data_IF_462151921842
#
_entry.id   IF_462151921842
#
_cell.length_a   1.000
_cell.length_b   1.000
_cell.length_c   1.000
_cell.angle_alpha   90.00
_cell.angle_beta   90.00
_cell.angle_gamma   90.00
#
_symmetry.space_group_name_H-M   'P 1'
#
loop_
_entity.id
_entity.type
_entity.pdbx_description
1 polymer ?
#
# COMPACT_ATOMS: atom_id res chain seq x y z
N UNK A 1 -11.74 -6.39 27.33
CA UNK A 1 -11.17 -6.26 26.02
C UNK A 1 -9.46 -5.58 26.59
N UNK A 2 -8.77 -6.12 26.29
CA UNK A 2 -7.25 -5.20 26.63
C UNK A 2 -7.07 -3.98 25.56
N UNK A 3 -7.05 -2.80 25.95
CA UNK A 3 -6.93 -1.72 25.15
C UNK A 3 -5.28 -1.97 24.35
N UNK A 4 -6.06 -1.62 23.37
CA UNK A 4 -5.10 -1.78 22.16
C UNK A 4 -4.72 -0.87 20.93
N UNK A 5 -3.67 -0.43 20.70
CA UNK A 5 -3.22 0.55 19.67
C UNK A 5 -3.26 0.01 17.93
N UNK A 6 -3.28 0.22 17.24
CA UNK A 6 -3.40 0.38 15.40
C UNK A 6 -2.30 0.77 15.30
N UNK A 7 -1.77 0.42 14.60
CA UNK A 7 0.19 0.39 14.43
C UNK A 7 0.09 0.18 12.75
N UNK A 8 0.67 0.88 12.47
CA UNK A 8 1.03 0.71 10.83
C UNK A 8 1.95 1.69 10.05
N UNK A 9 2.91 1.44 8.96
CA UNK A 9 3.76 2.39 8.39
C UNK A 9 3.35 3.31 7.01
N UNK A 10 4.28 4.05 6.84
CA UNK A 10 4.05 5.50 6.24
C UNK A 10 3.74 4.37 4.92
N UNK A 11 4.04 3.41 4.43
CA UNK A 11 3.38 3.04 3.11
C UNK A 11 2.12 2.53 2.70
N UNK A 12 1.24 2.57 3.53
CA UNK A 12 0.31 2.79 3.57
C UNK A 12 -0.94 3.48 2.84
N UNK A 13 -0.35 4.54 2.25
CA UNK A 13 -0.99 6.29 1.55
C UNK A 13 -2.76 5.96 2.52
N UNK A 14 -2.36 6.13 3.66
CA UNK A 14 -4.19 6.57 3.98
C UNK A 14 -4.02 8.26 4.53
N UNK A 15 -5.15 8.97 4.19
CA UNK A 15 -5.13 10.59 4.54
C UNK A 15 -5.25 10.55 5.71
N UNK A 16 -5.00 11.61 6.02
CA UNK A 16 -4.39 12.52 7.38
C UNK A 16 -5.84 12.27 8.45
N UNK A 17 -6.99 12.91 7.37
CA UNK A 17 -8.20 13.09 8.59
C UNK A 17 -8.84 11.26 8.97
N UNK A 18 -8.42 10.38 7.90
CA UNK A 18 -8.88 9.42 8.90
C UNK A 18 -7.67 8.58 9.64
N UNK A 19 -6.70 8.98 9.49
CA UNK A 19 -5.25 8.80 10.41
C UNK A 19 -5.79 9.07 11.80
N UNK A 20 -6.30 10.62 11.96
CA UNK A 20 -6.77 10.81 12.89
C UNK A 20 -7.80 10.82 13.84
N UNK A 21 -9.20 10.24 12.87
CA UNK A 21 -10.08 9.72 13.20
C UNK A 21 -10.45 8.38 13.79
N UNK A 22 -9.15 7.51 13.32
CA UNK A 22 -9.05 5.72 13.42
C UNK A 22 -7.74 5.97 15.12
N UNK A 23 -7.45 6.84 15.03
CA UNK A 23 -6.83 6.98 16.04
C UNK A 23 -5.05 6.20 15.80
N UNK A 24 -4.88 6.07 14.67
CA UNK A 24 -4.01 5.00 13.87
C UNK A 24 -2.14 5.31 14.19
N UNK A 25 -1.80 4.46 14.43
CA UNK A 25 0.01 5.50 14.61
C UNK A 25 0.76 5.13 13.24
N UNK A 26 1.64 5.92 12.90
CA UNK A 26 1.95 5.47 11.75
C UNK A 26 3.91 5.19 12.05
N UNK A 27 4.32 4.50 11.74
CA UNK A 27 6.02 3.89 11.86
C UNK A 27 6.51 5.15 10.24
N UNK A 28 7.30 6.10 10.62
CA UNK A 28 7.79 6.45 9.49
C UNK A 28 8.90 5.32 8.55
N UNK A 29 8.55 5.76 7.40
CA UNK A 29 9.77 4.63 6.30
C UNK A 29 10.33 5.60 5.54
N UNK A 30 11.85 5.23 5.42
CA UNK A 30 12.94 5.98 5.11
C UNK A 30 13.37 5.92 3.21
N UNK A 31 13.29 6.63 2.55
CA UNK A 31 14.03 6.39 0.80
C UNK A 31 15.02 7.02 0.78
N UNK A 32 15.54 6.80 -0.04
CA UNK A 32 16.58 7.55 -1.03
C UNK A 32 16.04 7.84 -2.22
N UNK A 33 16.90 9.34 -2.40
CA UNK A 33 16.49 10.02 -3.86
C UNK A 33 17.74 10.68 -4.11
N UNK A 34 18.31 10.10 -5.23
CA UNK A 34 19.49 10.69 -5.96
C UNK A 34 20.47 10.97 -4.61
N UNK A 35 20.76 9.79 -3.50
CA UNK A 35 21.58 9.61 -3.06
C UNK A 35 21.42 10.57 -1.35
N UNK A 36 20.39 11.31 -1.42
CA UNK A 36 20.06 12.29 -0.25
C UNK A 36 18.54 11.00 0.63
N UNK A 37 18.91 10.77 1.79
CA UNK A 37 17.94 10.12 2.23
C UNK A 37 16.84 11.04 3.54
N UNK A 38 15.51 10.30 2.79
CA UNK A 38 15.03 11.25 2.99
C UNK A 38 13.78 10.60 4.11
N UNK A 39 13.04 11.31 5.05
CA UNK A 39 12.11 10.40 5.94
C UNK A 39 10.64 10.34 5.53
N UNK A 40 9.92 9.54 5.12
CA UNK A 40 8.59 9.64 4.65
C UNK A 40 7.29 9.72 6.03
N UNK A 41 7.30 10.88 6.92
CA UNK A 41 6.64 11.13 8.33
C UNK A 41 5.47 11.35 8.08
N UNK A 42 4.45 11.47 6.92
CA UNK A 42 3.40 12.32 7.11
C UNK A 42 2.66 12.02 4.95
N UNK A 43 2.00 11.25 5.37
CA UNK A 43 1.70 11.05 3.76
C UNK A 43 0.23 12.29 3.25
N UNK A 44 0.19 13.14 4.52
CA UNK A 44 -0.80 14.31 4.04
C UNK A 44 -0.22 15.03 3.88
N UNK A 45 1.34 15.72 3.50
CA UNK A 45 2.38 16.93 4.14
C UNK A 45 3.43 16.62 3.05
N UNK A 46 3.29 15.99 2.17
CA UNK A 46 4.47 16.27 0.87
C UNK A 46 4.28 16.60 -0.37
N UNK A 47 5.70 17.10 -0.94
CA UNK A 47 4.93 17.62 -2.77
C UNK A 47 5.59 16.18 -3.80
N UNK A 48 4.23 15.61 -3.49
CA UNK A 48 4.40 14.76 -4.75
C UNK A 48 4.63 14.75 -5.81
N UNK A 49 3.97 16.02 -6.62
CA UNK A 49 4.71 16.87 -7.69
C UNK A 49 5.85 16.78 -8.07
N UNK A 50 6.76 17.49 -7.10
CA UNK A 50 8.27 17.51 -6.87
C UNK A 50 9.25 16.30 -6.92
N UNK A 51 8.50 15.35 -6.53
CA UNK A 51 9.36 13.66 -5.92
C UNK A 51 9.02 13.08 -7.75
N UNK A 52 8.15 13.17 -8.05
CA UNK A 52 7.80 12.14 -9.40
C UNK A 52 8.51 13.40 -10.62
N UNK A 53 8.60 14.24 -10.33
CA UNK A 53 9.41 15.36 -11.39
C UNK A 53 11.20 15.14 -11.39
N UNK A 54 11.52 14.43 -10.22
CA UNK A 54 12.76 14.29 -9.73
C UNK A 54 12.98 13.16 -10.50
N UNK A 55 11.85 12.14 -10.19
CA UNK A 55 12.31 10.92 -10.82
C UNK A 55 12.21 10.81 -12.44
N UNK A 56 11.13 11.38 -13.04
CA UNK A 56 10.94 12.22 -14.75
C UNK A 56 12.19 12.52 -15.21
N UNK A 57 13.15 13.11 -14.51
CA UNK A 57 14.41 13.66 -14.68
C UNK A 57 15.58 12.79 -14.60
N UNK A 58 15.04 11.72 -14.34
CA UNK A 58 16.04 10.54 -14.36
C UNK A 58 16.62 9.71 -12.66
N UNK A 59 16.03 10.74 -12.18
CA UNK A 59 16.51 10.31 -10.69
C UNK A 59 16.31 8.78 -10.41
N UNK A 60 17.24 8.57 -9.19
CA UNK A 60 17.24 7.32 -9.01
C UNK A 60 16.84 7.22 -7.24
N UNK A 61 16.57 6.33 -6.83
CA UNK A 61 16.39 6.22 -5.50
C UNK A 61 16.04 4.46 -5.08
N UNK A 62 16.04 4.42 -3.84
CA UNK A 62 15.97 2.99 -3.34
C UNK A 62 14.61 3.35 -1.47
N UNK A 63 14.51 2.17 -1.40
CA UNK A 63 13.92 2.02 0.24
C UNK A 63 14.16 1.37 1.22
N UNK A 64 14.60 1.72 2.24
CA UNK A 64 15.14 0.78 3.26
C UNK A 64 13.67 0.04 4.56
N UNK A 65 13.73 -1.05 4.88
CA UNK A 65 12.78 -1.49 5.44
C UNK A 65 13.50 -1.07 7.20
N UNK A 66 12.08 -0.85 7.70
CA UNK A 66 12.29 -0.48 8.98
C UNK A 66 13.37 -1.72 9.88
N UNK A 67 14.00 -1.23 10.24
CA UNK A 67 14.66 -2.28 11.36
C UNK A 67 14.13 -2.76 12.41
N UNK A 68 14.52 -4.20 13.29
CA UNK A 68 14.20 -4.37 14.26
C UNK A 68 14.35 -3.46 15.53
N UNK A 69 15.49 -2.64 15.61
CA UNK A 69 15.18 -1.41 16.29
C UNK A 69 14.69 -0.46 16.54
N UNK A 70 14.38 -0.40 15.14
CA UNK A 70 13.01 0.93 14.96
C UNK A 70 11.75 0.82 15.64
N UNK A 71 11.51 -0.95 15.40
CA UNK A 71 10.34 -0.97 15.96
C UNK A 71 9.99 -0.99 17.08
N UNK A 72 11.70 -1.60 17.99
CA UNK A 72 11.36 -1.68 19.07
C UNK A 72 11.42 -0.17 19.95
N UNK A 73 11.98 0.89 19.29
CA UNK A 73 11.95 2.06 19.96
C UNK A 73 10.46 2.54 19.37
N UNK A 74 9.41 2.44 18.55
CA UNK A 74 8.32 2.84 18.42
C UNK A 74 7.24 1.84 19.42
N UNK A 75 7.37 1.04 19.45
CA UNK A 75 6.23 -0.05 20.34
C UNK A 75 6.70 -0.08 21.89
N UNK A 76 7.61 -0.15 22.51
CA UNK A 76 8.17 -0.18 23.45
C UNK A 76 7.19 1.56 24.58
N UNK A 77 7.12 2.57 23.82
CA UNK A 77 6.16 3.20 24.89
C UNK A 77 4.71 2.95 24.75
N UNK A 78 4.41 2.33 24.02
CA UNK A 78 2.87 1.49 24.05
C UNK A 78 2.31 0.55 25.35
N UNK A 79 3.48 -0.06 24.93
CA UNK A 79 3.71 -1.60 25.92
C UNK A 79 3.71 -1.12 27.53
N UNK A 80 4.65 0.33 27.81
CA UNK A 80 4.94 1.05 29.13
C UNK A 80 3.66 1.33 29.62
N UNK A 81 2.84 1.92 28.85
CA UNK A 81 1.20 2.62 29.11
C UNK A 81 0.66 1.32 29.38
N UNK A 82 0.69 0.39 29.05
CA UNK A 82 0.13 -0.88 29.52
C UNK A 82 -0.55 -1.34 27.94
N UNK A 83 -0.27 -1.24 27.01
CA UNK A 83 -1.25 -1.32 25.66
C UNK A 83 -0.92 -2.45 25.33
N UNK A 84 -1.99 -3.02 24.40
CA UNK A 84 -1.72 -4.20 23.32
C UNK A 84 -1.25 -3.47 22.31
N UNK A 85 -0.66 -3.97 20.80
CA UNK A 85 -0.53 -3.50 19.67
C UNK A 85 -0.93 -4.50 18.78
N UNK A 86 -1.65 -3.75 17.64
CA UNK A 86 -2.25 -4.54 16.29
C UNK A 86 -0.69 -3.81 15.32
N UNK A 87 -0.16 -4.69 14.64
CA UNK A 87 0.99 -3.94 13.83
C UNK A 87 0.48 -4.41 12.43
N UNK A 88 -0.20 -3.80 11.64
CA UNK A 88 -0.12 -4.13 10.38
C UNK A 88 0.60 -3.54 9.05
N UNK A 89 1.82 -4.84 8.62
CA UNK A 89 3.10 -4.12 7.73
C UNK A 89 2.53 -4.37 6.19
N UNK A 90 3.17 -3.73 5.54
CA UNK A 90 3.45 -3.82 3.96
C UNK A 90 3.63 -4.98 3.62
N UNK A 91 3.30 -5.66 2.56
CA UNK A 91 3.53 -7.13 2.29
C UNK A 91 4.97 -7.32 2.75
N UNK A 92 5.42 -9.05 3.13
CA UNK A 92 6.07 -9.69 2.96
C UNK A 92 6.79 -10.23 1.99
N UNK A 93 6.07 -10.15 1.28
CA UNK A 93 6.73 -10.64 -0.61
C UNK A 93 7.17 -9.50 -1.12
N UNK A 94 7.23 -8.07 -0.67
CA UNK A 94 7.69 -6.77 -1.63
C UNK A 94 8.80 -6.57 -0.74
N UNK A 95 8.97 -6.78 0.96
CA UNK A 95 9.75 -6.10 1.74
C UNK A 95 10.04 -7.31 2.84
N UNK A 96 11.23 -7.06 3.74
CA UNK A 96 11.20 -7.76 4.99
C UNK A 96 10.68 -6.71 6.19
N UNK A 97 10.01 -5.98 6.04
CA UNK A 97 9.42 -5.08 6.67
C UNK A 97 8.85 -6.30 7.93
N UNK A 98 8.22 -6.72 8.10
CA UNK A 98 7.06 -7.36 8.43
C UNK A 98 7.71 -8.73 9.44
N UNK A 99 9.03 -9.37 8.68
CA UNK A 99 9.67 -10.24 9.48
C UNK A 99 10.67 -9.34 10.72
N UNK A 100 11.11 -8.10 10.26
CA UNK A 100 11.95 -7.22 10.84
C UNK A 100 10.88 -6.84 12.23
N UNK A 101 9.55 -6.77 12.41
CA UNK A 101 8.82 -6.23 13.38
C UNK A 101 8.06 -7.82 13.99
N UNK A 102 8.12 -8.96 13.52
CA UNK A 102 7.91 -9.54 14.64
C UNK A 102 9.34 -10.25 15.31
N UNK A 103 10.76 -9.76 14.51
CA UNK A 103 11.77 -9.94 15.88
C UNK A 103 11.48 -9.05 16.75
N UNK A 104 11.42 -7.92 16.65
CA UNK A 104 10.64 -6.68 17.71
C UNK A 104 9.81 -7.19 18.64
N UNK A 105 8.75 -7.68 17.85
CA UNK A 105 7.57 -8.20 18.66
C UNK A 105 7.78 -9.24 19.47
N UNK A 106 8.81 -10.14 19.29
CA UNK A 106 8.98 -11.62 19.73
C UNK A 106 9.79 -10.82 21.48
N UNK A 107 11.47 -10.27 21.17
CA UNK A 107 11.60 -9.94 22.00
C UNK A 107 11.51 -8.77 23.08
N UNK A 108 10.39 -8.07 22.52
CA UNK A 108 9.50 -7.13 23.68
C UNK A 108 8.28 -7.93 24.69
N UNK A 109 7.87 -8.89 24.00
CA UNK A 109 6.86 -9.68 24.69
C UNK A 109 7.34 -10.46 25.47
N UNK A 110 8.98 -11.15 25.48
CA UNK A 110 9.76 -11.29 26.36
C UNK A 110 9.98 -10.62 27.27
N UNK A 111 9.86 -9.50 27.43
CA UNK A 111 10.23 -8.14 28.07
C UNK A 111 9.08 -7.69 29.12
N UNK A 112 8.12 -7.86 28.09
CA UNK A 112 6.68 -7.31 28.65
C UNK A 112 5.54 -8.48 28.58
N UNK A 113 5.87 -9.81 29.52
CA UNK A 113 5.03 -10.63 29.37
C UNK A 113 3.22 -10.64 29.49
N UNK A 114 2.79 -9.65 30.15
CA UNK A 114 1.57 -9.13 30.32
C UNK A 114 0.80 -8.65 29.26
N UNK A 115 1.60 -8.35 27.87
CA UNK A 115 1.54 -7.11 27.03
C UNK A 115 1.47 -8.39 25.94
N UNK A 116 0.04 -7.98 24.56
CA UNK A 116 0.49 -9.13 23.37
C UNK A 116 0.81 -7.71 22.19
N UNK A 117 1.47 -8.28 21.36
CA UNK A 117 1.82 -7.76 19.91
C UNK A 117 1.76 -9.14 19.18
N UNK A 118 0.35 -8.01 18.15
CA UNK A 118 -0.08 -8.91 16.76
C UNK A 118 0.83 -8.29 15.91
N UNK A 119 1.84 -8.77 15.18
CA UNK A 119 2.14 -8.56 13.70
C UNK A 119 1.48 -8.87 12.62
N UNK A 120 0.84 -7.77 11.42
CA UNK A 120 -0.32 -8.88 10.27
C UNK A 120 0.83 -8.46 8.74
N UNK A 121 1.05 -9.60 8.32
CA UNK A 121 1.56 -9.29 7.15
C UNK A 121 0.52 -9.06 6.10
N UNK A 122 -0.12 -7.55 5.80
CA UNK A 122 -1.02 -7.16 4.88
C UNK A 122 -0.93 -7.77 3.70
N UNK A 123 -0.19 -8.90 2.83
CA UNK A 123 -0.02 -9.18 1.14
C UNK A 123 -0.53 -7.99 0.84
N UNK A 124 -0.57 -6.39 0.73
CA UNK A 124 -0.62 -5.52 0.65
C UNK A 124 0.09 -4.66 0.16
N UNK A 125 -0.05 -3.42 -0.27
CA UNK A 125 0.44 -2.42 -0.50
C UNK A 125 0.07 -1.08 -0.99
N UNK A 126 0.45 0.15 -0.32
CA UNK A 126 -0.36 1.37 -0.52
C UNK A 126 -1.95 1.68 -0.12
N UNK A 127 -2.56 2.10 -0.76
CA UNK A 127 -4.48 1.95 -0.52
C UNK A 127 -4.69 0.47 0.35
N UNK A 128 -4.05 -0.35 -0.41
CA UNK A 128 -4.96 -1.64 0.08
C UNK A 128 -4.27 -2.22 1.60
N UNK A 129 -2.97 -1.87 1.54
CA UNK A 129 -2.82 -1.90 3.64
C UNK A 129 -3.76 -0.98 4.22
N UNK A 130 -3.80 0.38 3.49
CA UNK A 130 -4.69 1.37 4.09
C UNK A 130 -6.26 0.62 4.36
N UNK A 131 -6.56 0.06 3.52
CA UNK A 131 -8.14 -0.62 3.90
C UNK A 131 -8.05 -1.63 4.89
N UNK A 132 -7.14 -2.43 5.00
CA UNK A 132 -6.94 -3.15 6.02
C UNK A 132 -6.67 -2.24 7.62
N UNK A 133 -6.21 -1.31 7.55
CA UNK A 133 -6.15 -0.43 8.56
C UNK A 133 -7.26 0.11 9.02
N UNK A 134 -8.06 0.45 8.17
CA UNK A 134 -9.15 1.51 8.37
C UNK A 134 -10.25 0.20 8.62
N UNK A 135 -10.17 -0.99 7.74
CA UNK A 135 -11.57 -2.24 8.53
C UNK A 135 -10.69 -2.32 10.38
N UNK A 136 -9.15 -2.30 10.46
CA UNK A 136 -9.35 -2.82 11.85
C UNK A 136 -9.80 -1.67 13.04
N UNK A 137 -9.56 -0.25 12.57
CA UNK A 137 -9.94 0.69 13.53
C UNK A 137 -11.77 0.66 13.68
N UNK A 138 -12.26 0.65 12.29
CA UNK A 138 -13.93 0.51 12.17
C UNK A 138 -14.60 -0.57 13.08
N UNK A 139 -13.41 -1.85 13.31
CA UNK A 139 -13.87 -2.77 14.12
C UNK A 139 -13.43 -3.42 15.26
N UNK A 140 -12.56 -2.40 15.71
CA UNK A 140 -11.39 -2.57 17.04
C UNK A 140 -12.56 -3.51 18.18
N UNK A 141 -13.80 -2.62 17.70
CA UNK A 141 -14.51 -3.63 19.29
C UNK A 141 -15.51 -4.77 18.59
N UNK A 142 -15.37 -5.24 17.26
CA UNK A 142 -15.96 -6.40 16.74
C UNK A 142 -15.46 -7.96 16.58
N UNK A 143 -14.04 -8.15 16.82
CA UNK A 143 -13.64 -9.17 16.87
C UNK A 143 -13.42 -9.93 15.47
N UNK A 144 -13.79 -8.80 14.44
CA UNK A 144 -13.33 -9.38 12.81
C UNK A 144 -11.83 -10.24 13.03
N UNK A 145 -11.69 -10.90 12.32
CA UNK A 145 -10.62 -11.74 11.62
C UNK A 145 -9.91 -10.77 10.55
N UNK A 146 -8.86 -10.37 10.87
CA UNK A 146 -7.84 -9.51 9.56
C UNK A 146 -7.57 -10.81 8.56
N UNK A 147 -6.89 -11.78 8.98
CA UNK A 147 -6.07 -13.13 8.18
C UNK A 147 -7.07 -12.97 6.98
N UNK A 148 -8.61 -12.92 6.81
CA UNK A 148 -9.10 -13.95 6.02
C UNK A 148 -9.67 -12.40 5.15
N UNK A 149 -9.73 -10.91 5.63
CA UNK A 149 -9.58 -9.80 4.83
C UNK A 149 -8.67 -9.68 4.11
N UNK A 150 -7.35 -9.60 4.71
CA UNK A 150 -6.30 -9.92 3.78
C UNK A 150 -6.38 -10.16 1.79
N UNK A 151 -6.82 -11.36 2.61
CA UNK A 151 -6.79 -12.79 0.90
C UNK A 151 -8.01 -12.03 0.08
N UNK A 152 -8.69 -10.60 0.29
CA UNK A 152 -9.21 -9.87 -0.13
C UNK A 152 -9.44 -8.89 -1.17
N UNK A 153 -8.38 -8.13 -0.65
CA UNK A 153 -7.47 -6.74 -0.71
C UNK A 153 -7.08 -7.30 -2.58
N UNK A 154 -7.94 -6.87 -3.47
CA UNK A 154 -7.69 -6.49 -4.87
C UNK A 154 -6.45 -5.29 -5.49
N UNK A 155 -5.26 -5.69 -5.73
CA UNK A 155 -4.88 -4.71 -6.82
C UNK A 155 -4.45 -4.85 -7.74
N UNK A 156 -5.15 -3.91 -8.77
CA UNK A 156 -5.05 -3.64 -10.23
C UNK A 156 -4.26 -2.62 -10.85
N UNK A 157 -3.30 -2.50 -11.45
CA UNK A 157 -2.62 -1.28 -11.52
C UNK A 157 -1.67 -1.53 -13.00
N UNK A 158 -1.45 -0.34 -13.83
CA UNK A 158 -0.51 -0.08 -14.10
C UNK A 158 0.19 0.99 -14.08
N UNK A 159 1.88 0.97 -15.38
CA UNK A 159 3.30 1.91 -15.00
C UNK A 159 3.22 1.99 -16.10
N UNK A 160 4.00 3.66 -16.23
CA UNK A 160 4.12 3.51 -17.68
C UNK A 160 5.60 3.00 -18.27
N UNK A 161 6.63 2.87 -16.73
CA UNK A 161 8.19 2.40 -17.07
C UNK A 161 7.94 1.20 -16.19
N UNK A 162 8.16 -0.47 -16.60
CA UNK A 162 8.68 -1.31 -15.50
C UNK A 162 10.10 -1.10 -15.20
N UNK A 163 10.90 -0.68 -15.80
CA UNK A 163 12.50 -0.34 -14.93
C UNK A 163 12.22 0.48 -13.91
N UNK A 164 11.03 0.74 -13.20
CA UNK A 164 11.12 1.28 -11.69
C UNK A 164 11.02 -0.08 -10.86
N UNK A 165 10.54 -0.77 -11.09
CA UNK A 165 9.89 -2.37 -10.72
C UNK A 165 11.44 -2.85 -10.91
N UNK A 166 11.94 -2.99 -11.57
CA UNK A 166 12.73 -4.05 -12.21
C UNK A 166 14.21 -3.54 -11.81
N UNK A 167 14.68 -2.24 -10.99
CA UNK A 167 15.55 -1.81 -10.54
C UNK A 167 15.34 -2.08 -8.99
N UNK A 168 14.31 -1.31 -9.38
CA UNK A 168 14.23 -1.79 -7.71
C UNK A 168 13.60 -3.28 -6.94
N UNK A 169 13.87 -4.46 -7.79
CA UNK A 169 13.80 -6.27 -7.55
C UNK A 169 12.68 -6.36 -7.29
N UNK A 170 11.54 -5.93 -7.56
CA UNK A 170 9.95 -6.06 -7.00
C UNK A 170 9.65 -7.08 -8.20
N UNK A 171 10.28 -7.17 -9.64
CA UNK A 171 9.57 -7.86 -10.99
C UNK A 171 11.00 -8.60 -11.34
N UNK A 172 11.12 -9.45 -11.53
CA UNK A 172 12.00 -10.85 -12.44
C UNK A 172 12.30 -9.81 -13.83
N UNK A 173 13.97 -9.63 -14.10
CA UNK A 173 14.58 -9.01 -15.15
C UNK A 173 13.51 -9.69 -16.38
N UNK A 174 13.29 -11.09 -16.52
CA UNK A 174 12.60 -11.68 -17.42
C UNK A 174 11.24 -11.21 -17.99
N UNK A 175 10.72 -11.12 -16.76
CA UNK A 175 9.14 -10.39 -16.95
C UNK A 175 9.51 -8.83 -17.61
N UNK A 176 10.18 -8.27 -17.39
CA UNK A 176 10.44 -6.76 -17.45
C UNK A 176 10.60 -6.36 -19.15
N UNK A 177 11.24 -7.69 -19.71
CA UNK A 177 11.66 -7.17 -21.07
C UNK A 177 10.56 -7.01 -22.22
N UNK A 178 9.18 -7.24 -21.59
CA UNK A 178 8.13 -7.13 -22.16
C UNK A 178 7.65 -5.72 -22.54
N UNK A 179 7.80 -4.69 -21.77
CA UNK A 179 8.15 -2.76 -21.86
C UNK A 179 8.75 -2.12 -22.91
N UNK A 180 9.74 -2.47 -23.51
CA UNK A 180 10.06 -1.94 -25.01
C UNK A 180 8.91 -1.66 -26.34
N UNK A 181 8.07 -2.81 -26.62
CA UNK A 181 7.31 -2.30 -27.39
C UNK A 181 6.07 -1.19 -27.36
N UNK A 182 6.47 -0.12 -28.44
CA UNK A 182 5.03 1.27 -28.12
C UNK A 182 4.24 1.50 -28.03
N UNK A 183 3.93 1.48 -27.04
CA UNK A 183 1.97 2.01 -26.18
C UNK A 183 1.69 0.24 -25.61
N UNK A 184 2.49 -0.56 -25.57
CA UNK A 184 1.87 -1.67 -24.76
C UNK A 184 1.81 -1.35 -23.08
N UNK A 185 1.09 -1.24 -22.01
CA UNK A 185 0.90 -1.20 -20.88
C UNK A 185 0.28 -2.49 -20.12
N UNK A 186 1.35 -2.54 -19.10
CA UNK A 186 1.49 -4.70 -18.48
C UNK A 186 -0.03 -3.71 -17.39
N UNK A 187 -0.97 -5.02 -17.62
CA UNK A 187 -1.91 -5.27 -16.16
C UNK A 187 -1.09 -5.58 -15.12
N UNK A 188 -1.08 -5.20 -14.14
CA UNK A 188 0.02 -5.61 -12.63
C UNK A 188 -1.38 -6.10 -11.58
N UNK A 189 -0.68 -6.89 -11.10
CA UNK A 189 -1.63 -7.42 -9.88
C UNK A 189 -0.46 -7.71 -8.42
N UNK A 190 -1.03 -7.55 -7.22
CA UNK A 190 -0.69 -8.44 -6.58
C UNK A 190 -1.35 -9.97 -5.87
N UNK A 191 -0.61 -10.64 -6.05
CA UNK A 191 -1.03 -12.03 -5.67
C UNK A 191 -1.27 -12.63 -4.36
N UNK A 192 -1.89 -14.04 -4.35
CA UNK A 192 -1.89 -14.49 -2.86
C UNK A 192 -0.51 -14.62 -2.03
N UNK A 193 0.29 -14.77 -2.46
CA UNK A 193 1.83 -14.98 -1.96
C UNK A 193 2.30 -13.31 -1.64
N UNK A 194 1.45 -12.02 -2.08
CA UNK A 194 1.90 -10.75 -1.90
C UNK A 194 2.90 -10.33 -2.95
N UNK A 195 3.28 -10.56 -3.80
CA UNK A 195 4.38 -10.54 -4.77
C UNK A 195 3.35 -9.92 -5.47
N UNK A 196 3.92 -9.54 -6.75
CA UNK A 196 3.75 -8.65 -8.47
C UNK A 196 3.71 -9.95 -9.41
N UNK A 197 2.28 -9.61 -10.36
CA UNK A 197 2.54 -10.64 -11.57
C UNK A 197 1.71 -9.58 -12.17
N UNK A 198 2.15 -10.07 -13.69
CA UNK A 198 1.50 -9.31 -15.18
C UNK A 198 1.26 -10.14 -15.71
N UNK A 199 -0.81 -10.62 -15.05
CA UNK A 199 -1.18 -11.64 -16.13
C UNK A 199 -2.02 -10.95 -17.25
N UNK A 200 -2.03 -9.76 -17.53
CA UNK A 200 -2.35 -9.06 -18.68
C UNK A 200 -1.61 -7.69 -19.89
N UNK A 201 -1.58 -7.82 -20.65
CA UNK A 201 -1.05 -6.68 -21.47
C UNK A 201 -2.23 -5.64 -22.76
N UNK A 202 -2.30 -4.50 -22.48
CA UNK A 202 -3.09 -4.21 -23.28
C UNK A 202 -2.57 -3.15 -23.88
N UNK A 203 -3.20 -1.88 -25.03
CA UNK A 203 -2.75 -1.49 -25.70
C UNK A 203 -2.89 0.24 -25.40
N UNK A 204 -2.37 1.13 -24.80
CA UNK A 204 -2.61 2.22 -24.60
C UNK A 204 -3.45 2.34 -23.57
N UNK A 205 -2.57 3.69 -23.05
CA UNK A 205 -3.49 4.20 -21.21
C UNK A 205 -4.93 4.18 -21.26
N UNK A 206 -5.47 4.42 -22.04
CA UNK A 206 -7.31 4.32 -22.20
C UNK A 206 -7.46 2.94 -22.25
N UNK A 207 -7.17 1.90 -22.90
CA UNK A 207 -7.28 0.67 -22.92
C UNK A 207 -6.91 0.08 -20.79
N UNK A 208 -5.79 0.32 -20.83
CA UNK A 208 -5.47 0.14 -19.39
C UNK A 208 -6.43 0.40 -18.61
N UNK A 209 -6.39 1.43 -18.18
CA UNK A 209 -7.44 2.61 -17.23
C UNK A 209 -9.07 1.58 -17.42
N UNK A 210 -9.30 1.60 -18.44
CA UNK A 210 -10.80 0.59 -18.91
C UNK A 210 -10.74 -0.83 -18.06
N UNK A 211 -9.49 -1.75 -18.44
CA UNK A 211 -9.24 -2.74 -17.77
C UNK A 211 -9.10 -2.94 -16.02
N UNK A 212 -8.65 -1.83 -15.62
CA UNK A 212 -8.62 -1.72 -14.10
C UNK A 212 -9.65 -1.65 -13.86
N UNK A 213 -10.66 -0.38 -14.60
CA UNK A 213 -11.98 -0.11 -13.39
C UNK A 213 -12.58 -1.31 -13.88
N UNK A 214 -12.70 -2.06 -14.65
CA UNK A 214 -13.64 -3.04 -15.06
C UNK A 214 -13.22 -4.32 -14.56
N UNK A 215 -11.96 -4.72 -14.04
CA UNK A 215 -11.93 -5.46 -12.99
C UNK A 215 -12.46 -5.61 -11.55
N UNK A 216 -12.40 -4.10 -11.33
CA UNK A 216 -13.34 -3.66 -9.91
C UNK A 216 -15.24 -3.67 -9.88
N UNK A 217 -15.42 -3.33 -11.70
CA UNK A 217 -16.76 -3.47 -11.33
C UNK A 217 -17.23 -5.21 -11.60
N UNK A 218 -16.56 -5.55 -11.81
CA UNK A 218 -16.42 -7.51 -12.25
C UNK A 218 -16.53 -8.13 -11.44
N UNK A 219 -16.12 -7.51 -10.00
CA UNK A 219 -15.63 -8.32 -9.00
C UNK A 219 -16.85 -8.38 -7.84
N UNK A 220 -17.89 -7.62 -8.17
CA UNK A 220 -19.15 -7.48 -7.58
C UNK A 220 -18.66 -6.20 -6.04
N UNK A 221 -19.66 -5.90 -6.00
CA UNK A 221 -20.08 -4.87 -5.41
C UNK A 221 -19.65 -5.69 -4.08
N UNK A 222 -18.86 -5.33 -2.87
CA UNK A 222 -18.76 -5.60 -1.22
C UNK A 222 -19.55 -4.62 -0.63
N UNK A 223 -20.98 -4.14 -0.31
CA UNK A 223 -22.13 -3.63 0.48
C UNK A 223 -20.75 -3.46 1.93
N UNK A 224 -20.50 -4.38 2.65
CA UNK A 224 -20.01 -4.23 3.86
C UNK A 224 -18.60 -3.53 3.62
N UNK A 225 -17.59 -3.38 2.87
CA UNK A 225 -16.58 -2.76 2.57
C UNK A 225 -16.36 -1.98 1.16
N UNK A 226 -17.27 -0.90 1.32
CA UNK A 226 -17.91 0.04 -0.23
C UNK A 226 -16.15 1.18 -0.53
N UNK A 227 -15.31 0.62 0.34
CA UNK A 227 -13.74 1.71 0.07
C UNK A 227 -13.28 1.27 -1.03
N UNK A 228 -12.60 2.33 -2.07
CA UNK A 228 -12.12 2.15 -3.42
C UNK A 228 -10.82 2.99 -3.56
N UNK A 229 -9.52 3.08 -3.33
CA UNK A 229 -8.38 3.65 -3.66
C UNK A 229 -8.05 3.57 -4.60
N UNK A 230 -7.93 4.92 -5.00
CA UNK A 230 -7.57 5.27 -6.68
C UNK A 230 -6.07 5.58 -5.88
N UNK A 231 -4.96 5.23 -6.21
CA UNK A 231 -3.58 5.23 -5.79
C UNK A 231 -2.81 5.53 -7.03
N UNK A 232 -2.13 7.05 -7.09
CA UNK A 232 -1.30 7.68 -8.29
C UNK A 232 -0.09 8.10 -8.12
N UNK A 233 0.76 7.96 -9.16
CA UNK A 233 2.24 8.72 -9.13
C UNK A 233 2.07 9.50 -10.19
N UNK A 234 1.43 11.00 -9.59
CA UNK A 234 1.35 12.32 -10.50
C UNK A 234 0.34 11.98 -11.85
N UNK A 235 -0.65 11.90 -11.43
CA UNK A 235 -1.29 11.54 -12.68
C UNK A 235 -2.84 11.63 -12.23
N UNK A 236 -3.47 12.66 -11.59
CA UNK A 236 -4.40 12.57 -10.73
C UNK A 236 -5.46 13.53 -11.87
N UNK A 237 -5.76 13.92 -12.97
CA UNK A 237 -6.38 13.36 -14.21
C UNK A 237 -7.24 12.57 -14.22
N UNK A 238 -5.73 11.87 -14.74
CA UNK A 238 -6.32 10.07 -14.78
C UNK A 238 -7.37 9.19 -13.98
N UNK A 239 -6.77 9.67 -12.67
CA UNK A 239 -7.34 9.14 -11.27
C UNK A 239 -8.82 9.82 -11.68
N UNK A 240 -9.09 11.05 -11.69
CA UNK A 240 -10.40 11.64 -11.46
C UNK A 240 -11.30 10.50 -12.66
N UNK A 241 -10.89 10.71 -14.15
CA UNK A 241 -11.53 10.02 -14.70
C UNK A 241 -12.00 8.42 -13.93
N UNK A 242 -10.76 7.56 -13.82
CA UNK A 242 -11.06 6.73 -13.09
C UNK A 242 -12.26 6.33 -12.33
N UNK A 243 -11.98 7.45 -10.80
CA UNK A 243 -13.13 7.99 -10.01
C UNK A 243 -14.95 7.78 -11.02
N UNK A 244 -15.09 8.96 -12.04
CA UNK A 244 -16.50 9.38 -12.16
C UNK A 244 -16.75 7.71 -13.19
N UNK A 245 -15.63 7.01 -13.82
CA UNK A 245 -16.11 5.50 -14.18
C UNK A 245 -16.93 5.17 -13.18
N UNK A 246 -15.95 4.73 -12.50
CA UNK A 246 -16.45 3.53 -10.68
C UNK A 246 -17.91 4.40 -10.36
N UNK A 247 -17.85 5.62 -10.16
CA UNK A 247 -18.74 6.07 -9.44
C UNK A 247 -20.49 6.19 -10.63
N UNK A 248 -20.08 5.93 -11.90
CA UNK A 248 -20.82 5.76 -12.87
C UNK A 248 -21.54 4.17 -12.91
N UNK A 249 -20.62 3.54 -12.90
CA UNK A 249 -21.32 1.98 -12.79
C UNK A 249 -21.76 1.45 -11.22
N UNK A 250 -20.80 1.84 -10.23
CA UNK A 250 -21.14 1.33 -8.87
C UNK A 250 -21.46 3.40 -7.96
N UNK A 251 -22.57 4.16 -8.13
CA UNK A 251 -22.54 4.74 -7.41
C UNK A 251 -22.52 5.21 -5.93
N UNK A 252 -22.62 3.69 -5.21
CA UNK A 252 -22.38 4.24 -3.68
C UNK A 252 -20.61 3.26 -3.15
N UNK A 253 -19.48 3.38 -4.38
CA UNK A 253 -18.77 3.25 -3.77
C UNK A 253 -17.96 4.43 -3.06
N UNK A 254 -17.32 3.88 -1.95
CA UNK A 254 -16.30 5.62 -1.80
C UNK A 254 -15.02 5.72 -2.06
N UNK A 255 -14.83 5.98 -3.03
CA UNK A 255 -13.85 6.58 -3.77
C UNK A 255 -12.49 7.55 -3.12
N UNK A 256 -11.80 6.83 -2.47
CA UNK A 256 -10.35 7.48 -1.98
C UNK A 256 -9.48 7.83 -3.15
N UNK A 257 -8.92 9.09 -3.19
CA UNK A 257 -8.09 9.24 -4.34
C UNK A 257 -6.90 9.89 -3.80
N UNK A 258 -5.91 8.93 -3.98
CA UNK A 258 -4.49 9.32 -2.81
C UNK A 258 -3.00 9.74 -3.88
N UNK A 259 -1.95 10.50 -4.23
CA UNK A 259 -0.83 10.56 -4.45
C UNK A 259 -0.07 9.18 -3.67
N UNK A 260 0.76 8.35 -4.54
CA UNK A 260 1.05 7.14 -4.26
C UNK A 260 2.39 7.60 -3.50
N UNK A 261 2.65 7.47 -2.30
CA UNK A 261 3.79 7.98 -1.55
C UNK A 261 5.24 7.57 -2.20
N UNK A 262 6.50 7.98 -1.69
CA UNK A 262 7.54 7.66 -1.78
C UNK A 262 8.30 6.45 -2.38
N UNK A 263 7.59 6.08 -1.11
CA UNK A 263 8.01 4.57 -0.59
C UNK A 263 7.61 3.44 -1.53
N UNK A 264 6.66 3.61 -2.22
CA UNK A 264 5.57 2.61 -2.99
C UNK A 264 6.52 3.85 -4.62
N UNK A 265 5.88 4.84 -4.60
CA UNK A 265 6.30 5.38 -6.13
C UNK A 265 7.82 5.44 -6.61
N UNK A 266 8.74 5.55 -5.48
CA UNK A 266 10.42 5.38 -6.25
C UNK A 266 10.46 3.54 -7.35
N UNK A 267 9.50 2.20 -6.76
CA UNK A 267 9.63 1.58 -7.26
C UNK A 267 8.47 1.42 -8.61
N UNK A 268 7.78 1.92 -8.55
CA UNK A 268 6.18 2.03 -9.49
C UNK A 268 6.43 3.12 -10.32
N UNK A 269 7.25 4.47 -10.32
CA UNK A 269 7.56 5.37 -10.96
C UNK A 269 6.59 6.16 -11.15
N UNK A 270 6.82 7.26 -11.77
CA UNK A 270 5.53 8.07 -12.24
C UNK A 270 4.77 7.45 -13.31
N UNK A 271 3.16 8.32 -13.35
CA UNK A 271 2.63 7.75 -14.29
C UNK A 271 1.89 6.10 -14.03
N UNK A 272 2.42 5.68 -12.47
CA UNK A 272 1.59 4.31 -12.27
C UNK A 272 0.05 4.92 -11.88
N UNK A 273 -0.90 4.27 -12.05
CA UNK A 273 -2.02 3.44 -11.70
C UNK A 273 -2.65 3.03 -10.71
N UNK A 274 -3.33 2.61 -9.63
CA UNK A 274 -3.89 1.71 -9.35
C UNK A 274 -5.06 1.98 -8.81
N UNK A 275 -6.47 0.92 -9.02
CA UNK A 275 -7.83 0.45 -8.21
C UNK A 275 -7.50 -0.66 -7.29
N UNK A 276 -7.92 0.06 -6.19
CA UNK A 276 -7.39 -0.97 -4.82
C UNK A 276 -8.67 -1.36 -3.81
N UNK A 277 -9.40 -2.29 -4.12
CA UNK A 277 -10.63 -2.27 -3.38
C UNK A 277 -10.73 -3.66 -2.44
N UNK A 278 -12.12 -4.11 -2.11
CA UNK A 278 -12.07 -5.69 -1.10
C UNK A 278 -12.84 -6.30 -2.28
N UNK A 279 -12.28 -7.03 -2.82
CA UNK A 279 -13.10 -7.95 -3.41
C UNK A 279 -12.82 -9.85 -3.75
N UNK A 280 -13.17 -10.38 -4.58
CA UNK A 280 -13.06 -11.78 -4.99
C UNK A 280 -12.02 -12.06 -6.63
N UNK A 281 -11.38 -11.35 -6.81
CA UNK A 281 -10.62 -11.51 -8.29
C UNK A 281 -9.18 -10.81 -7.55
N UNK A 282 -8.39 -11.15 -6.61
CA UNK A 282 -7.59 -11.14 -6.02
C UNK A 282 -6.40 -11.79 -7.21
#
# INVERSE_FOLDING_TARGET
MSDYVIITDTSADIPADILDKGQIHLIPMVYQLNGEECPHRNPGNWDSRAFYDKLRAGGTGSTSQISPATYTDFFEPFLKEGKDILYISLSGGLTSTWQSSRIAAADLMEEYPERNISCVDSLAATGGQGILVILAAENQNKGMSLEENRLHICHWFTVDDLDFLKRGGRISPTIAWIGGKLKIKPILRIVEDGTLAIPEKVRGSKAAMNTIVSKYIGSGLNEEHPYVFICHGDAAEQAEKEKAAILEAVPQAQVIIMPMSPIIGIHTGPGVQAVIYFGNNR
#
